data_IF_992003442294
#
_entry.id   IF_992003442294
#
_cell.length_a   1.000
_cell.length_b   1.000
_cell.length_c   1.000
_cell.angle_alpha   90.00
_cell.angle_beta   90.00
_cell.angle_gamma   90.00
#
_symmetry.space_group_name_H-M   'P 1'
#
loop_
_entity.id
_entity.type
_entity.pdbx_description
1 polymer ?
#
# COMPACT_ATOMS: atom_id res chain seq x y z
N UNK A 1 -6.69 9.27 15.89
CA UNK A 1 -5.00 10.35 15.58
C UNK A 1 -4.84 9.90 13.98
N UNK A 2 -4.83 10.82 13.37
CA UNK A 2 -4.37 11.07 11.82
C UNK A 2 -3.01 9.92 11.83
N UNK A 3 -2.51 9.38 10.79
CA UNK A 3 -1.12 8.98 10.74
C UNK A 3 -0.26 9.95 10.48
N UNK A 4 1.01 9.68 11.27
CA UNK A 4 1.86 10.83 10.95
C UNK A 4 2.71 10.59 9.88
N UNK A 5 2.93 11.78 9.03
CA UNK A 5 4.26 11.65 8.20
C UNK A 5 5.33 10.89 8.80
N UNK A 6 5.74 9.78 7.44
CA UNK A 6 7.07 9.44 7.68
C UNK A 6 7.73 8.46 6.71
N UNK A 7 8.77 7.52 7.24
CA UNK A 7 8.96 6.41 6.61
C UNK A 7 8.48 5.25 7.17
N UNK A 8 8.00 3.92 6.46
CA UNK A 8 6.86 3.28 7.23
C UNK A 8 7.48 1.30 6.75
N UNK A 9 7.82 0.64 7.34
CA UNK A 9 7.70 -0.41 6.88
C UNK A 9 5.89 -0.69 6.96
N UNK A 10 5.24 -1.40 5.81
CA UNK A 10 3.74 -1.84 5.95
C UNK A 10 3.33 -3.16 5.96
N UNK A 11 2.81 -3.41 7.02
CA UNK A 11 2.81 -4.98 7.45
C UNK A 11 1.52 -5.10 7.20
N UNK A 12 0.87 -6.50 6.74
CA UNK A 12 -0.62 -7.05 6.92
C UNK A 12 -0.64 -7.26 8.65
N UNK A 13 -1.84 -7.39 8.83
CA UNK A 13 -2.33 -8.04 10.06
C UNK A 13 -2.38 -9.50 10.17
N UNK A 14 -2.21 -10.33 8.89
CA UNK A 14 -2.46 -11.44 8.80
C UNK A 14 -1.09 -12.21 9.19
N UNK A 15 -1.40 -13.37 9.73
CA UNK A 15 0.21 -14.51 10.47
C UNK A 15 1.29 -14.28 9.87
N UNK A 16 2.10 -14.12 10.58
CA UNK A 16 3.38 -13.60 9.80
C UNK A 16 3.79 -12.07 9.06
N UNK A 17 2.66 -11.46 9.31
CA UNK A 17 2.83 -10.11 8.79
C UNK A 17 3.97 -9.72 7.54
N UNK A 18 3.49 -10.29 6.50
CA UNK A 18 3.89 -10.26 5.15
C UNK A 18 3.59 -8.22 4.68
N UNK A 19 4.90 -8.08 4.18
CA UNK A 19 4.81 -6.47 4.42
C UNK A 19 4.98 -6.25 3.11
N UNK A 20 4.68 -4.82 2.52
CA UNK A 20 4.18 -4.68 1.19
C UNK A 20 5.71 -4.41 0.70
N UNK A 21 6.28 -4.83 -0.55
CA UNK A 21 7.67 -4.99 -1.16
C UNK A 21 7.35 -4.79 -2.54
N UNK A 22 7.91 -3.88 -3.20
CA UNK A 22 8.32 -3.42 -4.02
C UNK A 22 9.25 -4.76 -5.16
N UNK A 23 8.43 -5.34 -6.03
CA UNK A 23 8.52 -6.70 -6.66
C UNK A 23 10.26 -6.51 -7.16
N UNK A 24 11.23 -7.03 -7.09
CA UNK A 24 12.35 -7.85 -7.23
C UNK A 24 13.56 -6.66 -6.78
N UNK A 25 12.83 -5.22 -6.36
CA UNK A 25 13.77 -4.41 -5.59
C UNK A 25 15.01 -3.56 -6.43
N UNK A 26 14.94 -3.81 -7.79
CA UNK A 26 15.71 -3.04 -8.72
C UNK A 26 15.11 -2.33 -9.46
N UNK A 27 14.14 -2.46 -9.59
CA UNK A 27 13.10 -1.46 -10.89
C UNK A 27 12.06 -0.71 -9.91
N UNK A 28 11.83 0.35 -9.84
CA UNK A 28 11.07 1.47 -8.94
C UNK A 28 10.05 1.94 -9.95
N UNK A 29 9.55 0.97 -11.09
CA UNK A 29 7.90 0.73 -11.70
C UNK A 29 7.75 -0.45 -11.44
N UNK A 30 7.24 -1.30 -10.78
CA UNK A 30 7.18 -2.59 -10.21
C UNK A 30 5.90 -3.00 -9.60
N UNK A 31 5.43 -4.00 -9.60
CA UNK A 31 4.16 -4.73 -8.69
C UNK A 31 4.40 -4.20 -7.21
N UNK A 32 3.34 -4.82 -6.54
CA UNK A 32 3.42 -4.75 -4.77
C UNK A 32 3.23 -5.97 -4.44
N UNK A 33 3.51 -6.66 -4.14
CA UNK A 33 3.84 -7.83 -3.12
C UNK A 33 3.87 -8.18 -2.21
N UNK A 34 3.37 -8.74 -0.85
CA UNK A 34 3.36 -9.64 -0.12
C UNK A 34 4.51 -10.04 0.33
N UNK A 35 5.38 -9.77 0.90
CA UNK A 35 7.09 -10.42 1.18
C UNK A 35 7.71 -10.61 2.84
N UNK A 36 8.02 -11.51 3.03
CA UNK A 36 8.51 -11.45 4.53
C UNK A 36 9.37 -10.78 4.69
N UNK A 37 9.34 -9.91 6.15
CA UNK A 37 10.15 -8.64 6.31
C UNK A 37 11.98 -8.68 6.03
N UNK A 38 13.01 -7.78 5.71
CA UNK A 38 14.17 -8.38 5.12
C UNK A 38 14.57 -6.81 5.22
N UNK A 39 13.71 -5.88 5.59
CA UNK A 39 14.48 -4.25 5.72
C UNK A 39 15.16 -3.88 4.64
N UNK A 40 15.00 -4.60 3.83
CA UNK A 40 15.26 -3.52 2.16
C UNK A 40 14.75 -2.47 2.09
N UNK A 41 15.40 -1.54 1.28
CA UNK A 41 15.16 -0.12 0.53
C UNK A 41 13.13 -0.20 -0.15
N UNK A 42 13.23 -1.63 -0.67
CA UNK A 42 11.98 -2.01 -1.41
C UNK A 42 10.78 -2.40 -0.77
N UNK A 43 11.35 -2.54 0.89
CA UNK A 43 10.00 -2.89 1.74
C UNK A 43 9.97 -1.12 2.82
N UNK A 44 10.37 -0.24 2.40
CA UNK A 44 10.57 1.47 3.05
C UNK A 44 9.44 2.21 2.23
N UNK A 45 8.79 2.84 3.05
CA UNK A 45 7.45 3.63 2.28
C UNK A 45 7.43 5.10 2.63
N UNK A 46 7.78 6.09 2.13
CA UNK A 46 7.25 7.51 2.83
C UNK A 46 5.51 7.59 2.17
N UNK A 47 5.37 7.89 3.65
CA UNK A 47 3.64 8.26 3.67
C UNK A 47 4.28 9.98 3.78
N UNK A 48 3.34 10.76 2.63
CA UNK A 48 3.52 11.70 3.08
C UNK A 48 1.62 12.64 2.76
N UNK A 49 1.52 13.61 3.44
CA UNK A 49 -0.06 13.54 3.77
C UNK A 49 -0.18 15.03 2.66
N UNK A 50 -1.36 14.66 1.88
CA UNK A 50 -1.25 15.85 0.59
C UNK A 50 -3.06 16.66 1.58
N UNK A 51 -3.25 16.16 2.07
CA UNK A 51 -4.76 16.81 2.41
C UNK A 51 -5.13 16.09 3.99
N UNK A 52 -6.24 16.79 4.61
CA UNK A 52 -6.29 16.39 5.49
C UNK A 52 -7.17 14.57 5.78
N UNK A 53 -7.45 14.15 4.79
CA UNK A 53 -7.64 12.64 4.63
C UNK A 53 -6.91 11.84 3.85
N UNK A 54 -5.91 12.93 2.72
CA UNK A 54 -5.38 12.08 1.96
C UNK A 54 -3.90 11.86 2.00
N UNK A 55 -3.34 10.55 1.06
CA UNK A 55 -1.69 10.53 1.39
C UNK A 55 -1.42 9.50 0.18
N UNK A 56 -0.19 10.62 0.16
CA UNK A 56 0.77 9.79 -1.29
C UNK A 56 1.65 8.45 -0.16
N UNK A 57 2.19 7.44 -0.96
CA UNK A 57 2.73 5.76 -0.42
C UNK A 57 3.82 6.13 -1.52
N UNK A 58 4.53 6.71 -0.96
CA UNK A 58 5.99 6.49 -2.22
C UNK A 58 7.17 5.46 -1.83
N UNK A 59 7.75 5.12 -2.94
CA UNK A 59 8.87 4.02 -2.69
C UNK A 59 10.02 4.75 -2.34
N UNK A 60 10.67 4.01 -1.62
CA UNK A 60 12.06 4.35 -0.76
C UNK A 60 13.16 4.36 -1.84
N UNK A 61 12.77 3.57 -2.72
CA UNK A 61 14.03 2.58 -3.38
C UNK A 61 13.93 3.35 -4.61
N UNK A 62 12.57 4.55 -5.29
CA UNK A 62 12.81 5.28 -6.28
C UNK A 62 11.80 6.43 -6.25
N UNK A 63 11.52 7.10 -7.12
CA UNK A 63 10.73 8.61 -7.23
C UNK A 63 9.29 8.00 -7.57
N UNK A 64 8.80 7.06 -7.18
CA UNK A 64 7.56 6.37 -7.35
C UNK A 64 6.54 6.07 -6.75
N UNK A 65 5.20 5.80 -6.66
CA UNK A 65 3.87 5.79 -5.94
C UNK A 65 3.40 4.90 -6.06
N UNK A 66 2.90 4.04 -4.91
CA UNK A 66 1.84 3.18 -5.20
C UNK A 66 0.60 3.42 -5.78
N UNK A 67 0.30 2.85 -7.00
CA UNK A 67 -1.14 3.41 -7.58
C UNK A 67 -2.20 2.47 -7.95
N UNK A 68 -3.28 2.94 -7.90
CA UNK A 68 -4.63 1.87 -8.06
C UNK A 68 -4.15 1.86 -9.63
N UNK A 69 -4.88 0.54 -10.48
CA UNK A 69 -5.19 0.51 -11.61
C UNK A 69 -6.28 1.63 -12.16
N UNK A 70 -5.89 1.97 -13.59
CA UNK A 70 -6.47 3.25 -13.75
C UNK A 70 -8.37 3.33 -14.13
N UNK A 71 -8.01 2.10 -14.91
CA UNK A 71 -9.49 1.35 -14.75
C UNK A 71 -10.57 1.08 -13.37
N UNK A 72 -9.34 0.82 -12.61
CA UNK A 72 -10.66 0.88 -11.36
C UNK A 72 -10.57 -0.65 -11.06
N UNK A 73 -10.16 -1.69 -12.10
CA UNK A 73 -10.33 -3.01 -12.04
C UNK A 73 -9.46 -3.60 -10.55
N UNK A 74 -10.19 -5.07 -10.13
CA UNK A 74 -9.68 -5.82 -8.97
C UNK A 74 -8.27 -6.31 -9.58
N UNK A 75 -7.42 -5.34 -9.33
CA UNK A 75 -5.61 -5.80 -10.31
C UNK A 75 -4.82 -5.42 -9.17
N UNK A 76 -3.64 -5.90 -9.50
CA UNK A 76 -2.25 -6.18 -8.31
C UNK A 76 -1.86 -4.48 -8.31
N UNK A 77 -1.65 -3.91 -7.28
CA UNK A 77 -1.45 -2.73 -6.90
C UNK A 77 0.15 -2.40 -7.76
N UNK A 78 0.78 -1.86 -8.18
CA UNK A 78 1.93 -0.98 -8.75
C UNK A 78 2.45 0.09 -8.08
N UNK A 79 3.86 0.52 -8.53
CA UNK A 79 4.14 1.71 -8.73
C UNK A 79 4.01 2.54 -9.59
N UNK A 80 4.39 3.64 -9.81
CA UNK A 80 4.08 4.57 -10.99
C UNK A 80 4.58 5.91 -10.98
N UNK A 81 5.14 6.65 -11.72
CA UNK A 81 5.62 8.23 -11.68
C UNK A 81 4.33 9.11 -11.41
N UNK A 82 3.11 9.01 -11.23
CA UNK A 82 1.71 10.02 -11.64
C UNK A 82 1.98 10.53 -9.85
N UNK A 83 1.96 11.95 -10.43
CA UNK A 83 2.14 12.75 -9.29
C UNK A 83 1.08 12.76 -8.47
N UNK A 84 1.25 12.18 -7.53
CA UNK A 84 -0.54 12.57 -6.16
C UNK A 84 -0.50 13.74 -6.31
N UNK A 85 -0.39 14.96 -6.50
CA UNK A 85 -1.06 16.26 -6.33
C UNK A 85 -1.83 16.42 -7.53
N UNK A 86 -1.69 15.82 -8.71
CA UNK A 86 -2.72 16.44 -9.72
C UNK A 86 -2.79 14.15 -9.98
N UNK A 87 -2.52 13.86 -9.70
CA UNK A 87 -3.72 11.75 -9.77
C UNK A 87 -3.89 11.26 -8.52
N UNK A 88 -5.48 11.51 -8.81
CA UNK A 88 -5.88 10.72 -7.96
C UNK A 88 -5.84 8.57 -7.61
N UNK A 89 -5.47 8.40 -8.31
CA UNK A 89 -4.94 7.11 -8.51
C UNK A 89 -3.88 6.52 -7.49
N UNK A 90 -2.73 8.13 -7.65
CA UNK A 90 -1.68 7.78 -6.45
C UNK A 90 -2.20 8.43 -4.97
N UNK A 91 -3.21 8.64 -4.49
CA UNK A 91 -3.99 8.98 -3.59
C UNK A 91 -4.28 8.01 -3.18
N UNK A 92 -4.31 7.78 -1.59
CA UNK A 92 -4.94 7.30 -0.46
C UNK A 92 -5.57 7.89 0.76
N UNK A 93 -6.50 6.62 1.45
CA UNK A 93 -7.25 7.33 2.87
C UNK A 93 -6.50 6.43 3.51
N UNK A 94 -5.90 6.50 4.54
CA UNK A 94 -5.61 5.27 5.71
C UNK A 94 -6.54 5.58 7.60
N UNK A 95 -7.77 4.72 7.01
CA UNK A 95 -8.50 4.87 7.88
C UNK A 95 -8.31 3.50 9.09
N UNK A 96 -8.53 3.94 10.34
CA UNK A 96 -8.06 2.98 11.29
C UNK A 96 -9.31 1.81 10.92
N UNK A 97 -8.57 0.64 10.77
CA UNK A 97 -9.66 -0.61 11.03
C UNK A 97 -8.90 -1.76 12.33
N UNK A 98 -10.05 -2.80 12.46
CA UNK A 98 -9.79 -3.48 13.66
C UNK A 98 -8.34 -4.10 13.69
N UNK A 99 -7.05 -3.59 14.89
CA UNK A 99 -5.84 -3.87 14.69
C UNK A 99 -4.81 -3.01 13.93
N UNK A 100 -5.23 -2.09 13.09
CA UNK A 100 -4.58 -1.52 11.77
C UNK A 100 -5.19 -0.41 11.24
N UNK A 101 -4.96 -0.24 9.81
CA UNK A 101 -5.57 0.48 9.13
C UNK A 101 -5.85 -0.07 7.63
N UNK A 102 -6.89 0.14 7.56
CA UNK A 102 -7.85 0.09 5.83
C UNK A 102 -7.05 1.04 5.22
N UNK A 103 -6.53 1.24 3.82
CA UNK A 103 -6.08 2.40 2.75
C UNK A 103 -7.07 1.53 2.18
N UNK A 104 -7.73 3.46 1.54
CA UNK A 104 -8.70 3.57 0.92
C UNK A 104 -8.18 3.97 -0.23
N UNK A 105 -8.76 3.65 -1.71
CA UNK A 105 -7.96 4.35 -3.10
C UNK A 105 -9.16 5.90 -3.28
N UNK A 106 -8.92 6.72 -3.31
CA UNK A 106 -9.19 7.87 -3.68
C UNK A 106 -9.79 7.97 -4.75
N UNK A 107 -9.53 7.70 -5.66
CA UNK A 107 -10.05 7.31 -7.11
C UNK A 107 -11.40 6.47 -6.99
N UNK A 108 -11.25 5.51 -6.32
CA UNK A 108 -12.11 4.14 -6.41
C UNK A 108 -12.38 3.44 -4.32
N UNK A 109 -13.28 4.84 -4.30
CA UNK A 109 -13.62 4.80 -3.11
C UNK A 109 -13.95 3.93 -1.97
N UNK A 110 -14.69 2.46 -2.81
CA UNK A 110 -15.62 1.97 -2.16
C UNK A 110 -13.86 0.59 -2.26
N UNK A 111 -12.79 0.92 -3.15
CA UNK A 111 -10.93 0.00 -2.67
C UNK A 111 -10.61 0.32 -1.90
N UNK A 112 -9.65 -0.92 -1.61
CA UNK A 112 -8.84 -0.87 -0.42
C UNK A 112 -7.98 -1.63 -1.13
N UNK A 113 -6.52 -1.86 -0.34
CA UNK A 113 -5.19 -2.95 -0.54
C UNK A 113 -5.96 -4.04 0.03
N UNK A 114 -5.85 -4.93 -0.52
CA UNK A 114 -5.54 -6.85 0.14
C UNK A 114 -4.95 -7.46 -0.48
N UNK A 115 -4.42 -8.34 0.51
CA UNK A 115 -3.45 -9.29 0.17
C UNK A 115 -4.21 -10.51 -0.31
N UNK A 116 -3.78 -10.94 -1.71
CA UNK A 116 -4.78 -11.36 -2.08
C UNK A 116 -5.45 -12.80 -1.51
N UNK A 117 -6.24 -13.65 -1.67
CA UNK A 117 -6.97 -14.58 -0.99
C UNK A 117 -6.47 -14.81 0.36
N UNK A 118 -6.05 -13.39 1.15
CA UNK A 118 -5.30 -13.74 2.29
C UNK A 118 -3.98 -14.69 2.55
N UNK A 119 -3.61 -14.60 1.91
CA UNK A 119 -2.35 -15.50 1.62
C UNK A 119 -0.81 -14.87 2.45
N UNK A 120 -0.30 -15.80 2.94
CA UNK A 120 1.12 -14.86 3.44
C UNK A 120 2.24 -15.78 2.94
N UNK A 121 2.31 -16.38 1.85
CA UNK A 121 2.94 -16.57 0.96
C UNK A 121 3.85 -15.42 0.37
N UNK A 122 5.17 -15.76 0.72
CA UNK A 122 6.11 -14.43 -0.41
C UNK A 122 5.43 -14.39 -1.74
N UNK A 123 5.54 -13.17 -2.41
CA UNK A 123 5.27 -12.96 -3.63
C UNK A 123 3.59 -12.57 -3.87
N UNK A 124 3.02 -12.86 -2.89
CA UNK A 124 1.75 -12.88 -2.61
C UNK A 124 1.22 -11.27 -3.39
N UNK A 125 -0.05 -11.44 -4.31
CA UNK A 125 -0.13 -10.00 -5.31
C UNK A 125 -0.94 -8.89 -4.13
N UNK A 126 -0.72 -7.82 -3.63
CA UNK A 126 -1.58 -6.67 -3.52
C UNK A 126 -2.55 -6.43 -4.41
N UNK A 127 -3.22 -6.28 -3.95
CA UNK A 127 -4.58 -6.05 -4.82
C UNK A 127 -5.36 -4.36 -4.79
N UNK A 128 -5.82 -3.81 -5.58
CA UNK A 128 -7.17 -2.98 -5.29
C UNK A 128 -8.14 -4.18 -5.11
N UNK A 129 -9.13 -3.71 -4.03
CA UNK A 129 -9.96 -4.76 -4.21
C UNK A 129 -11.39 -4.08 -3.30
N UNK A 130 -12.20 -4.36 -3.36
CA UNK A 130 -13.47 -4.37 -2.95
C UNK A 130 -13.18 -4.76 -1.15
N UNK A 131 -13.78 -3.17 -0.37
CA UNK A 131 -14.05 -3.34 1.15
C UNK A 131 -14.60 -4.60 1.32
N UNK A 132 -14.61 -4.85 2.00
CA UNK A 132 -15.18 -6.21 2.85
C UNK A 132 -14.67 -6.40 4.69
N UNK A 133 -13.37 -5.85 4.66
CA UNK A 133 -13.10 -5.61 6.51
C UNK A 133 -12.60 -6.96 6.64
N UNK A 134 -12.35 -7.87 5.65
CA UNK A 134 -11.50 -8.72 6.43
C UNK A 134 -9.88 -8.63 6.63
N UNK A 135 -9.44 -9.15 7.38
CA UNK A 135 -7.99 -8.94 7.92
C UNK A 135 -6.68 -9.19 6.48
N UNK A 136 -7.07 -9.69 6.08
CA UNK A 136 -6.20 -9.15 4.39
C UNK A 136 -6.42 -8.11 4.21
N UNK A 137 -7.15 -7.09 4.34
CA UNK A 137 -7.54 -5.33 3.68
C UNK A 137 -7.13 -4.38 5.47
N UNK A 138 -6.51 -5.18 6.14
CA UNK A 138 -5.97 -4.45 7.80
C UNK A 138 -4.08 -4.65 7.27
N UNK A 139 -4.18 -3.04 7.47
CA UNK A 139 -2.23 -2.96 7.51
C UNK A 139 -1.70 -2.29 8.99
N UNK A 140 -0.79 -2.50 9.59
CA UNK A 140 0.70 -1.92 10.10
C UNK A 140 1.18 -0.83 10.00
N UNK A 141 1.48 0.42 10.13
CA UNK A 141 2.47 1.23 9.94
C UNK A 141 3.70 1.12 11.18
N UNK A 142 4.50 0.79 10.70
CA UNK A 142 5.69 0.85 12.20
C UNK A 142 6.82 1.81 11.34
N UNK A 143 7.14 2.59 11.84
CA UNK A 143 8.36 3.58 11.60
C UNK A 143 9.67 3.23 11.46
N UNK A 144 10.15 3.34 10.52
CA UNK A 144 11.90 2.84 10.13
C UNK A 144 12.90 3.77 11.33
#
# INVERSE_FOLDING_TARGET
>A
MALQEGVYVIASVLSGGPVLDLENGNNPIANIIGYHAHGGVNQQWRVTRLSLQDYSIQSVYGNTWITAPADGSDQQLSTSRYDPVYNKSARWRIVPANGGYAIYSVENPSKVFDVSGGATKDLTPILLYGYHGGKNQVFTFKKV
#
